data_IF_271197253520
#
_entry.id   IF_271197253520
#
_cell.length_a   1.000
_cell.length_b   1.000
_cell.length_c   1.000
_cell.angle_alpha   90.00
_cell.angle_beta   90.00
_cell.angle_gamma   90.00
#
_symmetry.space_group_name_H-M   'P 1'
#
loop_
_entity.id
_entity.type
_entity.pdbx_description
1 polymer ?
#
# COMPACT_ATOMS: atom_id res chain seq x y z
N UNK A 1 25.90 8.15 12.29
CA UNK A 1 24.93 9.04 11.61
C UNK A 1 24.58 9.06 10.17
N UNK A 2 25.62 8.82 8.94
CA UNK A 2 25.27 8.55 8.07
C UNK A 2 24.73 7.26 7.49
N UNK A 3 24.47 6.08 8.67
CA UNK A 3 23.84 5.17 8.46
C UNK A 3 22.20 5.39 8.47
N UNK A 4 21.78 6.07 8.78
CA UNK A 4 20.14 6.37 9.12
C UNK A 4 19.65 6.57 7.66
N UNK A 5 20.08 7.06 6.56
CA UNK A 5 19.81 6.80 5.41
C UNK A 5 19.71 5.99 4.38
N UNK A 6 20.95 5.51 4.92
CA UNK A 6 21.45 4.11 4.24
C UNK A 6 19.50 2.29 4.86
N UNK A 7 20.20 3.24 5.99
CA UNK A 7 18.80 1.97 7.10
C UNK A 7 17.43 2.22 6.25
N UNK A 8 16.73 3.56 6.03
CA UNK A 8 16.09 3.76 5.30
C UNK A 8 15.83 3.38 4.33
N UNK A 9 16.57 3.39 2.75
CA UNK A 9 16.65 3.00 2.18
C UNK A 9 16.22 1.36 1.79
N UNK A 10 17.33 0.73 2.69
CA UNK A 10 17.24 -0.83 3.18
C UNK A 10 16.08 -1.83 3.35
N UNK A 11 15.19 -0.66 4.13
CA UNK A 11 13.85 -0.73 4.84
C UNK A 11 12.95 -0.56 4.12
N UNK A 12 12.88 0.10 2.93
CA UNK A 12 12.28 0.73 1.95
C UNK A 12 12.32 -0.18 0.52
N UNK A 13 13.07 -0.55 0.32
CA UNK A 13 13.90 -1.59 -0.84
C UNK A 13 13.31 -3.01 -0.04
N UNK A 14 12.93 -3.45 0.83
CA UNK A 14 13.23 -4.69 1.71
C UNK A 14 10.97 -5.12 1.84
N UNK A 15 10.50 -3.62 1.94
CA UNK A 15 9.39 -3.70 2.24
C UNK A 15 8.44 -4.00 0.77
N UNK A 16 9.41 -3.06 -0.20
CA UNK A 16 8.44 -3.30 -1.57
C UNK A 16 9.20 -4.70 -2.16
N UNK A 17 10.20 -5.05 -1.91
CA UNK A 17 10.36 -7.06 -2.31
C UNK A 17 9.25 -7.88 -1.13
N UNK A 18 8.83 -7.28 0.31
CA UNK A 18 8.15 -8.38 0.89
C UNK A 18 6.68 -8.65 -0.20
N UNK A 19 6.39 -6.98 -0.30
CA UNK A 19 4.74 -6.80 -0.98
C UNK A 19 4.54 -7.55 -2.38
N UNK A 20 5.91 -7.72 -2.83
CA UNK A 20 6.07 -8.63 -4.79
C UNK A 20 5.53 -10.09 -3.96
N UNK A 21 6.00 -10.46 -2.75
CA UNK A 21 6.03 -11.84 -2.08
C UNK A 21 4.84 -12.01 -1.82
N UNK A 22 3.80 -11.36 -1.18
CA UNK A 22 3.03 -10.98 -0.53
C UNK A 22 1.65 -11.10 -2.05
N UNK A 23 2.45 -10.86 -3.48
CA UNK A 23 1.19 -10.29 -3.90
C UNK A 23 1.90 -11.82 -5.11
N UNK A 24 3.07 -12.78 -4.86
CA UNK A 24 2.67 -13.80 -6.12
C UNK A 24 2.03 -14.72 -4.67
N UNK A 25 2.01 -14.97 -3.49
CA UNK A 25 1.68 -16.01 -2.79
C UNK A 25 0.24 -15.83 -2.13
N UNK A 26 -0.34 -14.22 -2.43
CA UNK A 26 -1.82 -13.73 -2.23
C UNK A 26 -2.19 -13.57 -3.13
N UNK A 27 -2.39 -13.58 -4.42
CA UNK A 27 -2.77 -12.96 -5.13
C UNK A 27 -4.12 -12.46 -5.47
N UNK A 28 -5.22 -13.46 -4.43
CA UNK A 28 -6.55 -13.04 -4.07
C UNK A 28 -6.66 -12.09 -3.76
N UNK A 29 -5.60 -11.99 -2.85
CA UNK A 29 -6.22 -10.53 -1.63
C UNK A 29 -4.75 -9.38 -1.50
N UNK A 30 -3.96 -9.44 -2.19
CA UNK A 30 -2.60 -8.76 -3.13
C UNK A 30 -2.76 -8.48 -4.45
N UNK A 31 -3.25 -7.51 -5.32
CA UNK A 31 -2.94 -7.55 -6.65
C UNK A 31 -1.90 -6.23 -6.76
N UNK A 32 -1.32 -6.95 -7.79
CA UNK A 32 -0.27 -5.85 -8.27
C UNK A 32 -0.86 -5.27 -9.69
N UNK A 33 -2.41 -5.23 -9.89
CA UNK A 33 -3.00 -4.99 -10.76
C UNK A 33 -4.26 -3.94 -10.26
N UNK A 34 -4.18 -2.57 -10.96
CA UNK A 34 -4.64 -1.62 -10.59
C UNK A 34 -6.15 -1.62 -10.57
N UNK A 35 -6.17 -2.39 -11.62
CA UNK A 35 -8.27 -2.74 -11.55
C UNK A 35 -8.76 -4.14 -10.51
N UNK A 36 -7.57 -4.93 -10.38
CA UNK A 36 -8.14 -5.86 -9.33
C UNK A 36 -8.04 -5.43 -7.94
N UNK A 37 -7.80 -4.53 -7.61
CA UNK A 37 -7.34 -3.94 -6.22
C UNK A 37 -8.69 -4.02 -5.61
N UNK A 38 -8.62 -4.69 -4.32
CA UNK A 38 -9.94 -4.74 -3.61
C UNK A 38 -9.47 -4.19 -2.37
N UNK A 39 -10.60 -3.87 -0.99
CA UNK A 39 -10.30 -3.46 0.24
C UNK A 39 -9.97 -4.77 1.23
N UNK A 40 -8.99 -4.75 1.75
CA UNK A 40 -8.44 -5.94 2.82
C UNK A 40 -9.72 -5.65 3.97
N UNK A 41 -9.93 -6.96 4.41
CA UNK A 41 -10.32 -7.26 5.59
C UNK A 41 -9.65 -6.59 7.20
N UNK A 42 -10.04 -5.92 7.79
CA UNK A 42 -10.06 -5.43 9.53
C UNK A 42 -9.19 -6.98 9.60
N UNK A 43 -8.53 -6.52 10.65
CA UNK A 43 -7.31 -7.52 11.18
C UNK A 43 -6.56 -8.20 9.92
N UNK A 44 -6.21 -8.39 8.94
CA UNK A 44 -5.74 -9.08 8.17
C UNK A 44 -3.99 -9.10 8.47
N UNK A 45 -3.39 -8.39 9.39
CA UNK A 45 -2.48 -8.63 9.39
C UNK A 45 -2.12 -9.76 10.75
N UNK A 46 -3.56 -10.09 11.34
CA UNK A 46 -3.21 -11.24 12.81
C UNK A 46 -3.51 -12.66 11.57
N UNK A 47 -4.57 -12.43 10.02
CA UNK A 47 -4.38 -13.65 9.71
C UNK A 47 -2.81 -13.83 8.57
N UNK A 48 -2.57 -12.27 8.44
CA UNK A 48 -1.26 -12.91 7.49
C UNK A 48 0.35 -13.30 8.39
N UNK A 49 0.29 -12.88 9.74
CA UNK A 49 0.93 -13.71 10.75
C UNK A 49 0.72 -14.78 10.69
N UNK A 50 0.02 -15.47 11.02
CA UNK A 50 -0.80 -16.90 11.12
C UNK A 50 -0.17 -17.46 9.60
N UNK A 51 -0.43 -17.16 8.65
CA UNK A 51 0.02 -17.74 7.44
C UNK A 51 1.49 -17.71 7.53
N UNK A 52 2.13 -16.61 7.52
CA UNK A 52 3.67 -16.71 7.27
C UNK A 52 4.53 -17.59 8.58
N UNK A 53 4.04 -17.63 10.14
CA UNK A 53 4.19 -18.81 10.78
C UNK A 53 4.05 -19.97 9.53
N UNK A 54 3.93 -20.16 9.67
CA UNK A 54 2.70 -21.77 8.96
C UNK A 54 3.97 -22.07 7.96
N UNK A 55 4.47 -21.07 7.15
CA UNK A 55 5.67 -21.57 5.91
C UNK A 55 7.09 -20.84 6.58
N UNK A 56 7.59 -22.67 6.90
CA UNK A 56 9.22 -22.53 7.01
C UNK A 56 9.85 -20.99 6.45
N UNK A 57 9.97 -20.99 5.15
CA UNK A 57 10.65 -20.00 4.72
C UNK A 57 10.47 -18.48 4.79
N UNK A 58 8.94 -18.31 5.50
CA UNK A 58 8.65 -16.95 5.66
C UNK A 58 8.31 -16.44 7.45
N UNK A 59 8.57 -17.66 8.15
CA UNK A 59 8.05 -17.46 9.83
C UNK A 59 8.98 -16.39 10.12
N UNK A 60 10.09 -16.05 9.50
CA UNK A 60 10.98 -14.84 10.24
C UNK A 60 11.18 -13.52 9.90
N UNK A 61 9.57 -13.33 8.89
CA UNK A 61 9.76 -12.45 9.11
C UNK A 61 8.95 -11.11 10.08
N UNK A 62 9.95 -10.14 10.00
CA UNK A 62 9.89 -9.33 11.50
C UNK A 62 8.29 -8.57 11.14
N UNK A 63 7.89 -8.23 12.29
CA UNK A 63 6.33 -7.98 12.21
C UNK A 63 6.23 -6.37 11.61
N UNK A 64 7.47 -5.58 12.01
CA UNK A 64 7.74 -4.30 11.74
C UNK A 64 7.88 -4.13 9.78
N UNK A 65 8.28 -5.27 9.53
CA UNK A 65 7.98 -5.72 7.41
C UNK A 65 6.28 -5.98 6.78
N UNK A 66 5.85 -6.59 7.99
CA UNK A 66 4.38 -7.11 7.68
C UNK A 66 3.58 -5.39 8.14
N UNK A 67 3.88 -4.55 8.80
CA UNK A 67 3.20 -3.48 8.89
C UNK A 67 3.30 -2.62 7.60
N UNK A 68 4.84 -2.37 7.48
CA UNK A 68 5.73 -1.40 6.44
C UNK A 68 4.37 -1.51 5.06
N UNK A 69 4.24 -3.13 4.77
CA UNK A 69 4.45 -3.72 3.42
C UNK A 69 2.20 -3.33 3.71
N UNK A 70 1.86 -3.57 4.96
CA UNK A 70 0.47 -2.88 4.82
C UNK A 70 0.30 -1.92 4.76
N UNK A 71 0.69 -1.33 5.19
CA UNK A 71 0.83 0.18 5.18
C UNK A 71 0.96 0.94 3.27
N UNK A 72 2.23 0.43 3.17
CA UNK A 72 2.37 1.10 2.03
C UNK A 72 1.58 0.34 0.90
N UNK A 73 0.40 -0.58 0.97
CA UNK A 73 -0.46 -1.08 0.13
C UNK A 73 -1.71 -0.42 0.13
N UNK A 74 -2.01 -0.06 1.20
CA UNK A 74 -3.45 0.49 1.85
C UNK A 74 -3.28 1.84 1.61
N UNK A 75 -1.95 2.68 1.68
CA UNK A 75 -1.91 4.15 0.95
C UNK A 75 -1.67 4.21 -0.51
N UNK A 76 -1.78 3.12 -1.54
CA UNK A 76 -1.83 3.20 -2.93
C UNK A 76 -2.77 3.76 -3.17
N UNK A 77 -3.01 4.84 -4.33
CA UNK A 77 -3.93 5.37 -5.07
C UNK A 77 -5.12 4.20 -5.58
N UNK A 78 -4.48 3.40 -5.72
CA UNK A 78 -5.75 2.14 -6.30
C UNK A 78 -6.24 1.33 -5.08
N UNK A 79 -5.73 1.82 -4.17
CA UNK A 79 -6.14 0.73 -3.00
C UNK A 79 -7.51 1.93 -2.16
N UNK A 80 -7.28 2.89 -2.42
CA UNK A 80 -8.15 4.37 -1.83
C UNK A 80 -9.13 4.32 -2.98
N UNK A 81 -8.66 4.00 -4.05
CA UNK A 81 -10.01 3.97 -5.24
C UNK A 81 -11.12 3.09 -5.05
N UNK A 82 -10.33 1.83 -4.79
CA UNK A 82 -10.76 0.31 -4.36
C UNK A 82 -12.20 0.41 -3.03
N UNK A 83 -11.49 1.15 -2.05
CA UNK A 83 -12.48 1.70 -1.03
C UNK A 83 -13.52 2.67 -1.36
N UNK A 84 -13.13 3.55 -2.04
CA UNK A 84 -14.44 4.85 -2.30
C UNK A 84 -15.10 4.22 -3.37
N UNK A 85 -15.10 3.57 -4.34
CA UNK A 85 -15.96 2.51 -5.01
C UNK A 85 -16.45 1.74 -3.96
N UNK A 86 -16.59 1.83 -3.12
CA UNK A 86 -17.84 0.90 -2.10
C UNK A 86 -17.27 -0.74 -2.23
N UNK A 87 -16.14 -1.89 -2.58
CA UNK A 87 -15.95 -2.91 -2.67
C UNK A 87 -16.13 -3.50 -1.46
N UNK A 88 -16.65 -4.99 -1.92
CA UNK A 88 -16.12 -5.72 -0.22
C UNK A 88 -14.98 -5.90 -0.05
N UNK A 89 -14.79 -6.47 1.39
CA UNK A 89 -13.71 -6.34 1.74
C UNK A 89 -13.05 -7.57 1.39
N UNK A 90 -11.79 -8.56 1.28
CA UNK A 90 -12.08 -9.51 0.80
C UNK A 90 -10.48 -10.29 2.18
N UNK A 91 -11.12 -11.24 2.36
CA UNK A 91 -9.48 -11.94 3.13
C UNK A 91 -8.34 -12.66 2.42
N UNK A 92 -7.41 -13.47 3.09
CA UNK A 92 -6.44 -13.63 2.43
C UNK A 92 -6.53 -14.57 0.89
N UNK A 93 -7.56 -15.17 1.12
CA UNK A 93 -8.12 -15.98 0.22
C UNK A 93 -8.81 -15.51 -1.12
N UNK A 94 -8.87 -13.98 -0.92
CA UNK A 94 -9.99 -13.09 -1.91
C UNK A 94 -11.48 -13.15 -1.74
N UNK A 95 -11.87 -13.96 -0.69
CA UNK A 95 -13.00 -14.30 -0.76
C UNK A 95 -13.52 -13.00 0.21
N UNK A 96 -15.08 -12.82 -0.25
CA UNK A 96 -15.93 -11.12 0.22
C UNK A 96 -16.20 -12.00 2.10
N UNK A 97 -15.60 -10.45 2.89
CA UNK A 97 -15.84 -11.06 3.78
C UNK A 97 -17.09 -10.10 4.77
N UNK A 98 -16.62 -8.62 4.75
CA UNK A 98 -16.95 -7.28 5.30
C UNK A 98 -17.38 -6.02 4.47
N UNK A 99 -18.56 -5.33 4.15
CA UNK A 99 -18.48 -4.21 3.12
C UNK A 99 -17.50 -2.85 3.86
N UNK A 100 -17.06 -2.15 3.17
CA UNK A 100 -16.48 -0.99 4.03
C UNK A 100 -17.74 -0.08 4.16
N UNK A 101 -17.12 0.24 5.82
CA UNK A 101 -18.03 1.51 6.00
C UNK A 101 -18.19 2.91 5.15
N UNK A 102 -19.38 3.52 5.59
CA UNK A 102 -19.16 4.98 4.68
C UNK A 102 -17.92 5.77 5.92
N UNK A 103 -17.45 5.71 6.93
CA UNK A 103 -16.70 6.07 7.88
C UNK A 103 -15.22 5.94 7.15
N UNK A 104 -15.04 4.62 6.61
CA UNK A 104 -13.47 4.18 5.51
C UNK A 104 -13.72 4.80 4.09
N UNK A 105 -15.39 4.97 3.98
CA UNK A 105 -15.18 5.91 2.55
C UNK A 105 -14.85 7.08 2.72
N UNK A 106 -15.09 7.78 3.10
CA UNK A 106 -15.05 9.58 3.84
C UNK A 106 -13.47 9.29 3.96
N UNK A 107 -13.11 8.86 4.84
CA UNK A 107 -11.28 8.55 5.14
C UNK A 107 -10.67 8.58 3.72
N UNK A 108 -10.87 7.32 2.84
CA UNK A 108 -10.24 7.42 1.93
C UNK A 108 -10.38 8.29 0.79
N UNK A 109 -11.60 9.08 0.27
CA UNK A 109 -11.51 10.11 -0.18
C UNK A 109 -10.51 11.37 0.20
N UNK A 110 -11.10 11.47 1.71
CA UNK A 110 -9.65 12.37 2.20
C UNK A 110 -8.21 12.33 1.69
N UNK A 111 -8.02 11.40 2.23
CA UNK A 111 -6.84 10.73 1.59
C UNK A 111 -6.03 10.71 0.35
N UNK A 112 -6.96 10.38 -0.77
CA UNK A 112 -7.26 10.38 -2.44
C UNK A 112 -6.98 11.64 -2.80
N UNK A 113 -7.96 13.05 -2.01
CA UNK A 113 -7.62 14.31 -2.14
C UNK A 113 -6.34 15.06 -2.21
N UNK A 114 -5.53 14.61 -1.23
CA UNK A 114 -4.39 15.04 -0.36
C UNK A 114 -3.48 14.19 -1.49
N UNK A 115 -3.53 13.12 -1.93
CA UNK A 115 -2.68 12.59 -2.88
C UNK A 115 -2.34 13.56 -4.33
N UNK A 116 -3.55 13.58 -4.51
CA UNK A 116 -3.89 14.50 -5.66
C UNK A 116 -3.24 15.69 -5.51
N UNK A 117 -3.75 16.61 -4.67
CA UNK A 117 -3.38 17.63 -3.86
C UNK A 117 -1.35 17.80 -4.37
N UNK A 118 -0.77 16.69 -3.28
CA UNK A 118 0.55 16.87 -3.96
C UNK A 118 0.77 16.85 -5.00
N UNK A 119 0.33 15.68 -5.84
CA UNK A 119 0.78 15.12 -7.12
C UNK A 119 0.98 16.51 -7.78
N UNK A 120 -0.09 17.43 -8.08
CA UNK A 120 -0.02 18.73 -8.50
C UNK A 120 0.67 19.51 -8.32
N UNK A 121 1.04 19.73 -6.82
CA UNK A 121 2.29 20.70 -6.20
C UNK A 121 3.10 19.89 -6.99
N UNK A 122 3.63 18.89 -6.83
CA UNK A 122 5.06 18.80 -7.56
C UNK A 122 5.45 18.79 -9.02
N UNK A 123 3.64 18.26 -9.73
CA UNK A 123 4.04 18.90 -11.42
C UNK A 123 4.04 20.63 -11.62
N UNK A 124 3.65 21.76 -10.58
CA UNK A 124 3.83 22.80 -10.62
C UNK A 124 4.99 23.24 -10.34
N UNK A 125 6.13 22.78 -9.12
CA UNK A 125 7.00 22.92 -8.93
C UNK A 125 8.10 22.08 -10.11
N UNK A 126 7.78 21.25 -10.55
CA UNK A 126 8.81 20.93 -11.77
C UNK A 126 8.37 22.11 -13.28
N UNK A 127 7.48 22.06 -13.24
CA UNK A 127 6.98 23.32 -14.33
C UNK A 127 7.97 24.36 -14.11
N UNK A 128 7.57 24.95 -13.16
CA UNK A 128 8.69 26.21 -12.41
C UNK A 128 10.04 26.03 -12.99
N UNK A 129 10.24 24.61 -12.52
CA UNK A 129 12.03 24.06 -12.54
C UNK A 129 12.86 24.22 -13.81
N UNK A 130 12.04 23.92 -14.89
CA UNK A 130 12.13 23.42 -16.42
C UNK A 130 11.96 24.83 -16.96
N UNK A 131 10.65 25.72 -15.97
CA UNK A 131 11.06 27.10 -17.02
C UNK A 131 12.33 28.13 -16.79
N UNK A 132 12.69 28.16 -15.51
CA UNK A 132 13.68 28.85 -14.90
C UNK A 132 14.70 28.24 -15.41
N UNK A 133 15.03 27.08 -15.65
CA UNK A 133 15.98 26.36 -16.83
C UNK A 133 16.40 26.86 -17.86
N UNK A 134 15.28 26.88 -18.51
CA UNK A 134 15.45 27.59 -19.72
C UNK A 134 15.58 29.10 -19.93
N UNK A 135 14.97 30.01 -19.49
CA UNK A 135 15.30 31.27 -18.99
C UNK A 135 16.89 31.47 -19.03
N UNK A 136 17.90 30.96 -18.29
CA UNK A 136 19.01 30.61 -18.30
C UNK A 136 19.74 30.58 -19.67
#
# INVERSE_FOLDING_TARGET
MANTLNQKRRRAERTRAFLGELQQRFPGCFSAKREAVRPIAIGIQTSLRKALDADPDLADTPNWLIRQALAQYTRSPAYLDAVIAGETRIDLDGQPVEPVTAEAIALAREQRSEQKARAAERRRARAEAAETERQQ
#
